data_IF_956986846617
#
_entry.id   IF_956986846617
#
_cell.length_a   1.000
_cell.length_b   1.000
_cell.length_c   1.000
_cell.angle_alpha   90.00
_cell.angle_beta   90.00
_cell.angle_gamma   90.00
#
_symmetry.space_group_name_H-M   'P 1'
#
loop_
_entity.id
_entity.type
_entity.pdbx_description
1 polymer ?
#
# COMPACT_ATOMS: atom_id res chain seq x y z
N UNK A 1 38.12 -13.58 4.50
CA UNK A 1 36.81 -12.98 3.60
C UNK A 1 36.92 -14.24 3.00
N UNK A 2 36.94 -14.62 1.62
CA UNK A 2 36.50 -15.81 0.89
C UNK A 2 35.76 -17.26 1.47
N UNK A 3 36.68 -18.10 2.60
CA UNK A 3 36.28 -18.63 3.78
C UNK A 3 34.87 -18.73 4.41
N UNK A 4 34.80 -17.30 4.78
CA UNK A 4 33.83 -16.21 5.45
C UNK A 4 32.35 -16.47 4.61
N UNK A 5 32.85 -15.83 3.64
CA UNK A 5 31.73 -15.90 2.51
C UNK A 5 30.84 -17.30 2.08
N UNK A 6 32.16 -18.46 1.69
CA UNK A 6 31.65 -19.35 1.45
C UNK A 6 30.94 -19.79 2.41
N UNK A 7 31.10 -20.33 3.86
CA UNK A 7 30.82 -20.99 5.15
C UNK A 7 29.43 -20.44 5.30
N UNK A 8 29.41 -19.03 5.19
CA UNK A 8 28.00 -17.83 4.77
C UNK A 8 26.80 -18.10 3.86
N UNK A 9 27.38 -18.60 2.63
CA UNK A 9 26.76 -19.19 1.67
C UNK A 9 26.03 -17.76 1.08
N UNK A 10 27.32 -16.38 0.46
CA UNK A 10 26.82 -15.44 0.28
C UNK A 10 28.31 -15.14 -0.55
N UNK A 11 28.02 -14.11 -1.38
CA UNK A 11 29.20 -13.93 -2.37
C UNK A 11 30.57 -12.75 -1.32
N UNK A 12 31.52 -12.72 -2.01
CA UNK A 12 32.48 -11.70 -1.28
C UNK A 12 31.86 -10.23 -1.93
N UNK A 13 31.53 -10.02 -2.63
CA UNK A 13 30.50 -8.49 -3.00
C UNK A 13 29.40 -8.07 -2.15
N UNK A 14 28.77 -9.36 -1.50
CA UNK A 14 27.82 -8.95 -0.73
C UNK A 14 28.50 -8.51 1.24
N UNK A 15 29.52 -9.75 1.35
CA UNK A 15 30.46 -9.04 2.88
C UNK A 15 31.11 -7.84 2.50
N UNK A 16 31.63 -7.37 1.40
CA UNK A 16 31.60 -5.92 1.01
C UNK A 16 30.56 -4.86 1.37
N UNK A 17 29.94 -4.97 0.71
CA UNK A 17 28.49 -3.83 0.60
C UNK A 17 27.64 -4.31 2.09
N UNK A 18 27.98 -5.14 2.83
CA UNK A 18 27.81 -5.57 4.30
C UNK A 18 29.07 -4.39 5.27
N UNK A 19 30.11 -4.80 4.89
CA UNK A 19 31.06 -3.57 5.54
C UNK A 19 30.46 -2.19 5.17
N UNK A 20 30.95 -1.84 4.04
CA UNK A 20 30.11 -0.59 3.35
C UNK A 20 29.32 0.46 4.26
N UNK A 21 27.88 -0.41 3.96
CA UNK A 21 26.71 0.10 5.62
C UNK A 21 26.87 -0.19 6.75
N UNK A 22 28.16 -0.28 7.48
CA UNK A 22 28.49 -0.82 8.25
C UNK A 22 27.46 -1.87 8.97
N UNK A 23 26.39 -2.65 8.59
CA UNK A 23 25.96 -3.67 8.95
C UNK A 23 26.68 -4.61 9.55
N UNK A 24 27.97 -5.30 9.46
CA UNK A 24 28.70 -6.70 9.54
C UNK A 24 30.35 -6.24 9.06
N UNK A 25 31.04 -5.49 10.26
CA UNK A 25 31.82 -4.55 9.80
C UNK A 25 33.58 -5.97 10.39
N UNK A 26 34.76 -6.46 9.38
CA UNK A 26 35.44 -6.59 10.00
C UNK A 26 36.14 -6.36 11.05
N UNK A 27 36.54 -7.11 12.57
CA UNK A 27 37.36 -6.07 13.04
C UNK A 27 38.65 -6.43 13.39
N UNK A 28 39.07 -7.07 11.77
CA UNK A 28 40.85 -7.16 11.94
C UNK A 28 41.23 -6.98 10.36
N UNK A 29 42.46 -6.68 10.19
CA UNK A 29 43.12 -7.33 8.90
C UNK A 29 44.36 -8.34 8.87
N UNK A 30 44.28 -8.98 8.28
CA UNK A 30 45.76 -9.41 8.04
C UNK A 30 46.72 -8.92 7.74
N UNK A 31 47.89 -9.39 8.11
CA UNK A 31 49.58 -8.68 8.01
C UNK A 31 49.49 -8.40 6.57
N UNK A 32 48.39 -9.24 5.64
CA UNK A 32 48.61 -8.70 4.29
C UNK A 32 47.55 -7.40 4.07
N UNK A 33 47.31 -7.11 4.64
CA UNK A 33 46.12 -5.89 4.48
C UNK A 33 44.87 -6.51 4.38
N UNK A 34 44.26 -7.85 3.97
CA UNK A 34 42.68 -7.92 3.73
C UNK A 34 42.24 -8.38 5.34
N UNK A 35 40.96 -7.71 4.81
CA UNK A 35 39.48 -8.45 5.65
C UNK A 35 39.60 -9.40 6.26
N UNK A 36 39.86 -9.51 8.44
CA UNK A 36 39.39 -10.54 8.70
C UNK A 36 38.11 -10.70 9.63
N UNK A 37 37.55 -11.53 9.81
CA UNK A 37 36.39 -11.39 10.54
C UNK A 37 36.55 -12.21 12.00
N UNK A 38 36.29 -12.04 13.23
CA UNK A 38 36.31 -12.24 14.57
C UNK A 38 34.99 -12.97 14.33
N UNK A 39 35.40 -14.63 15.17
CA UNK A 39 33.87 -14.79 16.25
C UNK A 39 32.61 -14.24 15.74
N UNK A 40 33.32 -12.96 16.32
CA UNK A 40 31.87 -12.58 16.78
C UNK A 40 31.29 -11.49 15.44
N UNK A 41 32.26 -11.29 14.91
CA UNK A 41 31.95 -10.72 13.33
C UNK A 41 30.97 -11.64 12.55
N UNK A 42 31.25 -12.82 12.72
CA UNK A 42 30.75 -13.89 12.14
C UNK A 42 29.23 -14.56 12.98
N UNK A 43 29.55 -14.24 13.58
CA UNK A 43 27.90 -14.53 14.89
C UNK A 43 27.11 -13.36 14.34
N UNK A 44 27.58 -12.06 14.25
CA UNK A 44 26.89 -11.24 13.62
C UNK A 44 26.31 -11.24 12.19
N UNK A 45 27.19 -11.99 11.22
CA UNK A 45 26.71 -12.22 9.92
C UNK A 45 25.94 -13.12 10.16
N UNK A 46 25.60 -14.14 10.97
CA UNK A 46 24.32 -15.17 10.73
C UNK A 46 23.67 -14.12 11.86
N UNK A 47 23.29 -13.45 12.26
CA UNK A 47 21.82 -12.83 12.59
C UNK A 47 21.38 -11.99 11.41
N UNK A 48 22.70 -11.42 10.83
CA UNK A 48 22.11 -10.61 9.75
C UNK A 48 21.16 -11.84 8.73
N UNK A 49 21.77 -12.31 8.01
CA UNK A 49 20.86 -13.59 7.08
C UNK A 49 20.22 -14.23 7.40
N UNK A 50 19.55 -14.56 9.03
CA UNK A 50 18.81 -15.12 9.58
C UNK A 50 17.36 -14.43 9.47
N UNK A 51 17.83 -12.74 9.48
CA UNK A 51 16.75 -11.88 9.02
C UNK A 51 16.44 -12.01 7.70
N UNK A 52 17.65 -11.89 6.61
CA UNK A 52 17.28 -12.16 5.43
C UNK A 52 16.83 -12.57 5.11
N UNK A 53 16.59 -13.95 5.34
CA UNK A 53 16.03 -15.41 4.54
C UNK A 53 14.35 -15.17 5.28
N UNK A 54 14.37 -14.22 6.30
CA UNK A 54 12.66 -13.89 6.83
C UNK A 54 12.28 -12.80 5.92
N UNK A 55 12.92 -12.30 4.96
CA UNK A 55 12.72 -11.43 4.21
C UNK A 55 12.75 -9.79 4.51
N UNK A 56 13.73 -9.53 5.61
CA UNK A 56 13.71 -8.35 6.28
C UNK A 56 15.07 -7.44 5.08
N UNK A 57 14.66 -6.01 5.30
CA UNK A 57 15.22 -5.35 4.77
C UNK A 57 16.44 -5.05 4.95
N UNK A 58 17.44 -4.20 4.64
CA UNK A 58 18.97 -4.34 5.07
C UNK A 58 19.16 -3.22 6.47
N UNK A 59 17.95 -2.01 6.06
CA UNK A 59 17.75 -1.18 7.68
C UNK A 59 17.30 -1.51 8.58
N UNK A 60 15.92 -2.36 8.29
CA UNK A 60 15.16 -2.82 9.53
C UNK A 60 16.36 -3.59 9.89
N UNK A 61 17.04 -4.77 9.44
CA UNK A 61 18.26 -5.39 10.36
C UNK A 61 18.98 -4.40 10.63
N UNK A 62 19.49 -3.53 10.26
CA UNK A 62 20.74 -2.33 11.06
C UNK A 62 20.24 -1.95 12.50
N UNK A 63 18.45 -1.72 12.53
CA UNK A 63 17.73 -0.90 13.54
C UNK A 63 17.77 -2.24 14.77
N UNK A 64 17.34 -3.91 13.97
CA UNK A 64 17.17 -5.06 15.17
C UNK A 64 18.35 -5.25 15.49
N UNK A 65 19.31 -5.08 14.83
CA UNK A 65 20.68 -6.13 15.19
C UNK A 65 22.16 -5.05 16.10
N UNK A 66 21.38 -3.26 16.02
CA UNK A 66 21.70 -2.04 16.23
C UNK A 66 22.55 -2.38 17.63
N UNK A 67 21.82 -2.94 18.53
CA UNK A 67 21.42 -2.88 20.50
C UNK A 67 22.90 -3.86 20.66
N UNK A 68 24.13 -3.65 21.32
CA UNK A 68 24.77 -4.25 22.28
C UNK A 68 24.61 -4.30 23.01
N UNK A 69 23.54 -4.27 23.71
CA UNK A 69 23.24 -4.78 25.09
C UNK A 69 21.94 -5.96 24.80
N UNK A 70 21.87 -6.41 23.67
CA UNK A 70 20.61 -7.07 23.46
C UNK A 70 21.35 -8.88 23.77
N UNK A 71 20.61 -9.03 24.38
CA UNK A 71 20.99 -10.88 24.67
C UNK A 71 20.92 -11.87 23.76
N UNK A 72 21.81 -12.67 23.32
CA UNK A 72 21.18 -13.64 22.31
C UNK A 72 19.94 -14.21 22.68
N UNK A 73 19.79 -15.00 23.52
CA UNK A 73 18.26 -15.30 23.87
C UNK A 73 17.08 -14.36 23.95
N UNK A 74 17.18 -13.18 23.93
CA UNK A 74 16.01 -11.69 23.53
C UNK A 74 15.66 -11.77 22.11
N UNK A 75 17.20 -11.71 21.22
CA UNK A 75 17.26 -11.89 19.98
C UNK A 75 16.68 -13.18 19.29
N UNK A 76 16.57 -14.33 19.68
CA UNK A 76 15.89 -15.82 19.27
C UNK A 76 14.67 -15.71 20.19
N UNK A 77 14.08 -15.24 21.48
CA UNK A 77 12.67 -14.76 21.32
C UNK A 77 12.14 -13.69 20.05
N UNK A 78 12.43 -12.86 20.24
CA UNK A 78 12.15 -11.36 18.84
C UNK A 78 12.12 -12.40 17.57
N UNK A 79 12.69 -13.36 17.26
CA UNK A 79 12.69 -13.91 15.66
C UNK A 79 11.71 -14.94 15.93
N UNK A 80 11.62 -15.55 16.99
CA UNK A 80 10.39 -16.60 17.39
C UNK A 80 9.33 -16.19 16.98
N UNK A 81 8.88 -14.68 17.76
CA UNK A 81 8.07 -14.15 17.71
C UNK A 81 7.34 -13.75 15.85
N UNK A 82 7.98 -12.90 16.01
CA UNK A 82 7.94 -12.92 13.71
C UNK A 82 7.85 -14.43 13.32
N UNK A 83 8.81 -15.18 13.30
CA UNK A 83 8.33 -16.34 12.30
C UNK A 83 6.65 -17.22 13.36
N UNK A 84 6.58 -16.89 14.20
CA UNK A 84 5.13 -17.85 14.68
C UNK A 84 3.53 -16.65 14.13
N UNK A 85 4.14 -15.38 14.44
CA UNK A 85 3.35 -14.30 13.23
C UNK A 85 3.18 -14.63 11.49
N UNK A 86 4.42 -14.99 10.93
CA UNK A 86 4.18 -15.36 9.89
C UNK A 86 3.45 -16.57 9.33
N UNK A 87 4.47 -17.68 10.58
CA UNK A 87 3.63 -18.87 10.41
C UNK A 87 1.31 -18.95 10.46
N UNK A 88 1.19 -18.04 11.77
CA UNK A 88 -0.03 -17.30 11.31
C UNK A 88 -0.86 -17.40 10.57
N UNK A 89 -0.06 -16.13 9.05
CA UNK A 89 -0.65 -15.66 8.23
C UNK A 89 -0.24 -16.56 7.38
N UNK A 90 0.18 -17.62 7.25
CA UNK A 90 0.90 -18.61 5.92
C UNK A 90 -0.40 -20.19 5.93
N UNK A 91 -1.02 -20.03 7.72
CA UNK A 91 -1.89 -20.93 7.84
C UNK A 91 -3.52 -20.17 7.81
N UNK A 92 -3.72 -18.99 7.45
CA UNK A 92 -4.49 -18.36 7.36
C UNK A 92 -4.63 -18.43 5.91
N UNK A 93 -3.62 -17.81 5.00
CA UNK A 93 -3.72 -18.53 3.49
C UNK A 93 -4.07 -19.54 3.19
N UNK A 94 -3.62 -20.88 3.85
CA UNK A 94 -4.18 -22.23 3.61
C UNK A 94 -5.35 -22.23 3.49
N UNK A 95 -5.70 -22.23 4.74
CA UNK A 95 -6.86 -22.00 5.22
C UNK A 95 -7.76 -21.13 4.08
N UNK A 96 -7.67 -20.21 3.30
CA UNK A 96 -8.37 -19.81 2.44
C UNK A 96 -8.46 -20.56 1.36
N UNK A 97 -7.34 -20.82 0.79
CA UNK A 97 -7.17 -21.87 -0.29
C UNK A 97 -8.16 -22.98 -0.36
N UNK A 98 -8.19 -23.68 1.02
CA UNK A 98 -8.91 -24.94 1.38
C UNK A 98 -10.21 -24.88 1.10
N UNK A 99 -10.75 -23.58 2.25
CA UNK A 99 -12.41 -23.14 1.43
C UNK A 99 -12.75 -22.95 0.15
N UNK A 100 -11.76 -22.35 -0.73
CA UNK A 100 -11.97 -22.31 -2.18
C UNK A 100 -11.99 -23.79 -2.97
N UNK A 101 -10.85 -24.22 -2.40
CA UNK A 101 -11.01 -25.88 -3.23
C UNK A 101 -12.46 -26.56 -2.69
N UNK A 102 -12.77 -26.69 -1.72
CA UNK A 102 -13.58 -27.17 -1.02
C UNK A 102 -15.35 -26.35 -1.66
N UNK A 103 -15.37 -25.29 -1.89
CA UNK A 103 -16.50 -24.55 -2.46
C UNK A 103 -16.60 -24.89 -4.12
N UNK A 104 -15.55 -24.81 -4.54
CA UNK A 104 -15.04 -25.78 -6.03
C UNK A 104 -15.49 -27.25 -6.58
N UNK A 105 -14.94 -27.85 -5.66
CA UNK A 105 -15.35 -29.27 -5.43
C UNK A 105 -16.76 -29.81 -4.96
N UNK A 106 -17.77 -28.11 -4.16
CA UNK A 106 -18.77 -28.72 -4.16
C UNK A 106 -19.82 -28.18 -5.30
N UNK A 107 -19.19 -28.01 -6.47
CA UNK A 107 -20.37 -27.31 -7.80
C UNK A 107 -20.81 -26.12 -7.33
N UNK A 108 -20.68 -24.95 -7.08
CA UNK A 108 -20.74 -23.61 -5.97
C UNK A 108 -20.30 -22.82 -6.95
N UNK A 109 -20.30 -22.48 -7.86
CA UNK A 109 -20.57 -21.44 -9.33
C UNK A 109 -20.24 -19.77 -8.13
N UNK A 110 -19.06 -20.20 -7.93
CA UNK A 110 -18.94 -18.54 -7.03
C UNK A 110 -19.45 -17.33 -8.45
N UNK A 111 -19.57 -16.83 -8.23
CA UNK A 111 -20.53 -15.55 -9.01
C UNK A 111 -18.95 -14.70 -9.44
N UNK A 112 -18.73 -14.16 -10.63
CA UNK A 112 -18.13 -12.95 -11.20
C UNK A 112 -17.92 -11.67 -9.83
N UNK A 113 -18.74 -11.44 -9.29
CA UNK A 113 -19.12 -10.64 -8.13
C UNK A 113 -18.85 -10.94 -6.95
N UNK A 114 -19.04 -12.51 -6.45
CA UNK A 114 -17.93 -12.69 -5.39
C UNK A 114 -16.87 -13.43 -5.26
N UNK A 115 -16.20 -12.89 -6.53
CA UNK A 115 -14.94 -12.94 -6.73
C UNK A 115 -14.12 -11.96 -6.96
N UNK A 116 -14.98 -10.92 -7.27
CA UNK A 116 -14.03 -9.71 -6.64
C UNK A 116 -14.02 -9.12 -5.57
N UNK A 117 -15.63 -9.51 -5.12
CA UNK A 117 -15.39 -8.76 -3.29
C UNK A 117 -14.28 -9.36 -2.62
N UNK A 118 -14.22 -10.72 -2.39
CA UNK A 118 -13.02 -11.60 -2.20
C UNK A 118 -11.82 -10.93 -3.23
N UNK A 119 -11.72 -10.69 -3.92
CA UNK A 119 -10.23 -10.08 -4.12
C UNK A 119 -9.87 -9.15 -3.66
N UNK A 120 -10.97 -7.70 -2.96
CA UNK A 120 -10.31 -6.89 -2.94
C UNK A 120 -10.02 -7.04 -1.30
N UNK A 121 -10.21 -8.01 -0.51
CA UNK A 121 -9.77 -7.91 0.35
C UNK A 121 -8.22 -8.88 0.56
N UNK A 122 -8.24 -10.14 0.11
CA UNK A 122 -7.33 -10.46 -0.32
C UNK A 122 -6.21 -9.52 -0.84
N UNK A 123 -6.35 -9.44 -2.15
CA UNK A 123 -5.00 -8.28 -2.40
C UNK A 123 -4.64 -7.71 -1.57
N UNK A 124 -5.01 -6.88 -1.12
CA UNK A 124 -4.33 -6.06 0.89
C UNK A 124 -3.58 -7.37 1.32
N UNK A 125 -4.06 -8.84 1.73
CA UNK A 125 -3.53 -9.46 2.11
C UNK A 125 -2.57 -9.67 1.98
N UNK A 126 -2.22 -9.82 0.67
CA UNK A 126 -0.62 -10.33 -0.53
C UNK A 126 0.07 -8.85 -0.75
N UNK A 127 -0.49 -8.07 -0.56
CA UNK A 127 0.07 -6.85 -0.73
C UNK A 127 1.03 -5.79 0.76
N UNK A 128 0.11 -6.09 1.41
CA UNK A 128 -0.24 -5.52 3.05
C UNK A 128 1.46 -4.87 3.25
N UNK A 129 2.17 -5.55 3.09
CA UNK A 129 3.89 -5.37 3.52
C UNK A 129 4.43 -4.27 2.89
N UNK A 130 3.90 -3.71 1.58
CA UNK A 130 4.77 -3.13 0.99
C UNK A 130 3.68 -1.75 1.41
N UNK A 131 2.56 -1.86 1.03
CA UNK A 131 1.54 -1.08 1.49
C UNK A 131 1.73 0.18 2.52
N UNK A 132 2.28 0.02 3.27
CA UNK A 132 2.25 0.69 4.49
C UNK A 132 3.50 1.65 4.79
N UNK A 133 4.50 0.98 3.75
CA UNK A 133 5.76 1.47 3.57
C UNK A 133 5.75 3.23 2.49
N UNK A 134 4.69 3.04 1.42
CA UNK A 134 4.69 4.17 0.84
C UNK A 134 3.10 4.97 0.93
N UNK A 135 2.54 4.20 1.83
CA UNK A 135 1.21 4.98 2.01
C UNK A 135 1.11 6.31 3.42
N UNK A 136 1.19 7.10 2.74
CA UNK A 136 1.57 8.46 4.25
C UNK A 136 0.25 9.25 3.78
N UNK A 137 -0.06 9.74 4.86
CA UNK A 137 -1.03 11.38 4.84
C UNK A 137 -0.14 12.50 4.06
N UNK A 138 -0.88 12.70 2.61
CA UNK A 138 0.09 14.04 1.60
C UNK A 138 -0.40 15.05 2.85
N UNK A 139 0.08 16.25 3.47
CA UNK A 139 -0.77 17.16 4.48
C UNK A 139 -1.73 17.80 3.94
N UNK A 140 -2.15 17.90 2.08
CA UNK A 140 -2.62 19.49 1.47
C UNK A 140 -3.52 18.78 0.99
N UNK A 141 -3.94 17.21 0.67
CA UNK A 141 -4.80 16.16 0.53
C UNK A 141 -5.60 16.21 1.71
N UNK A 142 -4.73 15.70 2.73
CA UNK A 142 -5.43 15.79 4.00
C UNK A 142 -6.29 17.15 4.44
N UNK A 143 -5.51 18.36 4.09
CA UNK A 143 -6.36 19.43 4.33
C UNK A 143 -7.62 19.62 3.66
N UNK A 144 -7.93 19.48 2.04
CA UNK A 144 -9.02 19.43 1.78
C UNK A 144 -9.97 17.99 2.35
N UNK A 145 -9.81 16.95 2.75
CA UNK A 145 -10.53 15.98 3.15
C UNK A 145 -10.89 16.33 4.89
N UNK A 146 -10.09 17.02 5.81
CA UNK A 146 -10.57 17.67 6.40
C UNK A 146 -11.55 19.08 6.84
N UNK A 147 -11.11 19.88 6.06
CA UNK A 147 -12.16 20.76 5.75
C UNK A 147 -13.58 20.57 5.43
N UNK A 148 -14.04 19.26 4.42
CA UNK A 148 -14.89 18.94 4.04
C UNK A 148 -15.53 18.43 4.83
N UNK A 149 -15.07 17.55 6.18
CA UNK A 149 -15.46 17.04 7.19
C UNK A 149 -15.92 18.29 8.08
N UNK A 150 -15.97 19.19 8.13
CA UNK A 150 -16.21 20.33 9.09
C UNK A 150 -15.68 20.47 10.28
N UNK A 151 -16.90 20.75 11.28
CA UNK A 151 -17.13 20.41 12.42
C UNK A 151 -17.15 19.34 13.49
N UNK A 152 -17.48 17.92 12.36
CA UNK A 152 -17.63 17.08 12.89
C UNK A 152 -16.62 16.35 13.99
N UNK A 153 -17.48 16.06 15.13
CA UNK A 153 -16.52 15.36 16.31
C UNK A 153 -16.05 14.25 16.37
N UNK A 154 -17.45 12.78 16.06
CA UNK A 154 -17.25 11.70 16.14
C UNK A 154 -17.61 11.61 14.31
N UNK A 155 -16.75 10.36 13.85
CA UNK A 155 -16.60 10.25 12.71
C UNK A 155 -16.40 8.60 12.95
N UNK A 156 -16.55 8.06 11.74
CA UNK A 156 -16.63 6.77 10.67
C UNK A 156 -15.37 6.72 9.79
N UNK A 157 -14.24 6.10 9.79
CA UNK A 157 -13.70 5.88 8.42
C UNK A 157 -14.02 4.46 8.01
N UNK A 158 -14.15 4.47 7.17
CA UNK A 158 -14.81 3.21 6.13
C UNK A 158 -13.61 2.68 5.07
N UNK A 159 -13.30 1.53 5.34
CA UNK A 159 -11.96 0.78 4.28
C UNK A 159 -11.00 1.63 4.41
N UNK A 160 -10.42 1.17 6.12
CA UNK A 160 -9.82 2.59 6.90
C UNK A 160 -7.96 1.82 6.88
N UNK A 161 -7.75 0.76 5.94
CA UNK A 161 -7.10 0.50 5.70
C UNK A 161 -5.56 0.39 7.29
N UNK A 162 -4.57 1.06 7.21
CA UNK A 162 -3.02 1.17 8.23
C UNK A 162 -3.71 2.58 8.96
N UNK A 163 -4.52 3.37 8.16
CA UNK A 163 -5.43 4.82 9.33
C UNK A 163 -4.74 5.99 8.62
N UNK A 164 -4.41 6.08 7.03
CA UNK A 164 -4.50 7.23 6.77
C UNK A 164 -5.04 8.25 6.40
N UNK A 165 -5.15 9.39 6.83
CA UNK A 165 -5.89 10.39 6.62
C UNK A 165 -6.98 10.50 7.94
N UNK A 166 -6.80 9.38 8.82
CA UNK A 166 -7.54 9.66 10.22
C UNK A 166 -6.80 11.24 10.87
N UNK A 167 -7.98 11.97 11.06
CA UNK A 167 -7.18 13.16 12.03
C UNK A 167 -7.49 12.74 13.28
N UNK A 168 -5.89 13.37 14.09
CA UNK A 168 -6.07 13.29 15.37
C UNK A 168 -6.65 14.01 16.31
N UNK A 169 -7.35 15.22 16.08
CA UNK A 169 -8.31 16.19 16.72
C UNK A 169 -9.69 15.41 17.41
N UNK A 170 -9.75 14.51 16.50
CA UNK A 170 -11.27 14.00 16.66
C UNK A 170 -11.32 12.59 17.16
N UNK A 171 -12.78 12.10 17.51
CA UNK A 171 -13.00 10.22 18.12
C UNK A 171 -13.55 9.92 16.47
N UNK A 172 -12.35 8.88 16.29
CA UNK A 172 -12.30 8.25 14.71
C UNK A 172 -12.55 6.74 15.26
N UNK A 173 -13.59 6.56 14.86
CA UNK A 173 -13.91 4.68 14.97
C UNK A 173 -13.49 4.30 12.92
N UNK A 174 -12.68 3.39 13.36
CA UNK A 174 -11.79 2.92 11.78
C UNK A 174 -13.47 1.64 11.65
N UNK A 175 -13.19 1.20 10.31
CA UNK A 175 -14.00 -0.28 10.15
C UNK A 175 -13.00 -0.37 8.69
N UNK A 176 -12.66 -1.88 8.70
CA UNK A 176 -11.52 -1.99 8.17
C UNK A 176 -11.63 -4.15 7.98
N UNK A 177 -12.13 -4.71 6.33
CA UNK A 177 -12.73 -5.60 6.62
C UNK A 177 -11.16 -6.64 6.63
N UNK A 178 -10.05 -6.38 5.99
CA UNK A 178 -8.99 -6.80 6.00
C UNK A 178 -8.11 -7.26 7.48
N UNK A 179 -7.91 -7.99 7.89
CA UNK A 179 -7.21 -8.72 9.45
C UNK A 179 -6.03 -8.23 9.25
N UNK A 180 -5.29 -8.47 8.00
CA UNK A 180 -3.68 -8.27 7.47
C UNK A 180 -3.78 -6.66 7.48
N UNK A 181 -4.25 -5.80 6.81
CA UNK A 181 -4.21 -4.11 6.95
C UNK A 181 -4.74 -3.91 8.80
N UNK A 182 -6.13 -4.12 9.43
CA UNK A 182 -6.02 -3.79 10.89
C UNK A 182 -4.88 -4.20 11.68
N UNK A 183 -4.12 -5.43 11.41
CA UNK A 183 -3.00 -6.05 12.01
C UNK A 183 -1.58 -5.07 11.69
N UNK A 184 -1.59 -4.42 10.99
CA UNK A 184 -0.88 -3.26 10.65
C UNK A 184 -0.77 -1.57 11.17
N UNK A 185 -2.23 -1.55 11.21
CA UNK A 185 -2.35 0.09 12.40
C UNK A 185 -1.35 0.06 13.32
N UNK A 186 -0.89 1.03 13.10
CA UNK A 186 -0.62 1.69 14.61
C UNK A 186 -1.25 1.76 16.03
N UNK A 187 0.03 1.23 17.13
CA UNK A 187 -1.09 1.58 18.09
C UNK A 187 -1.48 2.97 18.85
N UNK A 188 -1.56 3.89 17.97
CA UNK A 188 -2.36 5.52 18.21
C UNK A 188 -3.45 5.62 17.23
N UNK A 189 -3.42 4.64 16.26
CA UNK A 189 -4.48 4.78 15.17
C UNK A 189 -5.87 4.54 16.09
N UNK A 190 -6.75 4.84 15.09
CA UNK A 190 -8.13 4.91 15.91
C UNK A 190 -8.65 3.25 16.22
N UNK A 191 -9.89 3.13 17.08
CA UNK A 191 -10.26 1.46 17.76
C UNK A 191 -10.58 1.01 15.96
N UNK A 192 -10.06 0.20 15.58
CA UNK A 192 -11.04 -0.69 14.37
C UNK A 192 -11.99 -1.73 14.44
N UNK A 193 -13.00 -1.38 13.75
CA UNK A 193 -14.00 -3.00 13.89
C UNK A 193 -13.83 -3.54 12.49
N UNK A 194 -14.19 -4.76 12.42
CA UNK A 194 -14.09 -5.52 11.79
C UNK A 194 -15.04 -5.45 10.39
N UNK A 195 -15.48 -4.98 9.93
CA UNK A 195 -16.85 -5.38 8.74
C UNK A 195 -16.93 -4.68 7.42
N UNK A 196 -17.47 -5.24 6.74
CA UNK A 196 -17.62 -4.68 5.55
C UNK A 196 -18.71 -3.29 5.14
N UNK A 197 -17.99 -2.48 3.83
CA UNK A 197 -18.65 -1.09 3.82
C UNK A 197 -20.24 -1.25 4.11
N UNK A 198 -20.58 -2.38 2.60
CA UNK A 198 -21.75 -2.77 2.78
C UNK A 198 -22.77 -2.90 4.04
N UNK A 199 -22.47 -3.10 4.97
CA UNK A 199 -23.23 -3.63 6.32
C UNK A 199 -22.23 -3.11 7.77
N UNK A 200 -22.43 -1.82 7.92
CA UNK A 200 -21.95 -0.93 8.88
C UNK A 200 -22.40 -1.39 9.84
N UNK A 201 -22.08 -2.35 11.27
CA UNK A 201 -22.13 -2.01 12.58
C UNK A 201 -22.48 -1.38 13.78
N UNK A 202 -23.18 0.35 12.92
CA UNK A 202 -23.52 0.96 13.57
C UNK A 202 -25.05 1.80 13.62
N UNK A 203 -25.74 1.92 14.43
CA UNK A 203 -27.06 3.04 14.05
C UNK A 203 -27.27 3.79 13.52
N UNK A 204 -28.33 4.22 12.63
CA UNK A 204 -28.51 5.86 11.55
C UNK A 204 -28.00 6.68 12.69
N UNK A 205 -27.03 7.51 11.44
CA UNK A 205 -27.08 9.03 12.48
C UNK A 205 -26.13 8.93 13.56
N UNK A 206 -25.24 7.90 13.57
CA UNK A 206 -24.52 7.44 15.01
C UNK A 206 -23.15 8.40 15.17
N UNK A 207 -22.90 8.72 14.19
CA UNK A 207 -21.78 9.60 13.54
C UNK A 207 -21.80 11.13 13.13
N UNK A 208 -20.95 12.05 13.41
CA UNK A 208 -21.63 13.13 13.01
C UNK A 208 -21.29 13.10 11.29
N UNK A 209 -19.75 12.68 11.29
CA UNK A 209 -19.55 11.91 9.88
C UNK A 209 -18.92 10.59 9.90
N UNK A 210 -18.93 10.43 8.27
CA UNK A 210 -18.40 9.04 7.72
C UNK A 210 -17.04 9.61 6.49
N UNK A 211 -16.16 8.99 6.49
CA UNK A 211 -15.05 9.01 5.69
C UNK A 211 -14.54 8.04 4.69
N UNK A 212 -14.24 8.03 3.70
CA UNK A 212 -13.92 7.16 2.62
C UNK A 212 -12.65 7.18 2.02
N UNK A 213 -11.12 6.79 2.08
CA UNK A 213 -9.93 7.86 1.57
C UNK A 213 -9.84 6.57 0.10
N UNK A 214 -9.66 6.38 -1.10
CA UNK A 214 -8.97 5.50 -2.14
C UNK A 214 -9.32 3.91 -2.09
N UNK A 215 -10.30 3.99 -1.64
CA UNK A 215 -11.17 2.75 -1.05
C UNK A 215 -12.42 2.17 -1.67
N UNK A 216 -13.02 2.85 -1.94
CA UNK A 216 -14.47 2.55 -2.56
C UNK A 216 -14.01 1.71 -3.98
N UNK A 217 -13.49 1.69 -4.53
CA UNK A 217 -12.89 0.86 -6.10
C UNK A 217 -12.44 -0.72 -5.39
N UNK A 218 -12.44 -0.84 -3.86
CA UNK A 218 -12.43 -2.09 -3.39
C UNK A 218 -13.60 -2.77 -2.68
N UNK A 219 -14.74 -1.87 -3.08
CA UNK A 219 -15.67 -2.79 -2.21
C UNK A 219 -16.62 -3.76 -3.16
N UNK A 220 -17.17 -4.27 -2.63
CA UNK A 220 -18.50 -5.34 -3.57
C UNK A 220 -19.11 -4.67 -3.86
N UNK A 221 -19.67 -3.57 -3.63
CA UNK A 221 -20.90 -2.99 -4.17
C UNK A 221 -20.88 -1.55 -3.36
N UNK A 222 -20.18 -0.50 -4.14
CA UNK A 222 -19.79 0.60 -3.85
C UNK A 222 -20.98 1.44 -3.14
N UNK A 223 -22.10 1.31 -4.22
CA UNK A 223 -23.55 2.20 -3.82
C UNK A 223 -24.33 1.77 -3.03
N UNK A 224 -24.35 -0.15 -2.44
CA UNK A 224 -24.57 0.17 -0.84
C UNK A 224 -23.86 0.71 0.02
N UNK A 225 -22.47 0.81 -0.35
CA UNK A 225 -21.80 1.21 0.76
C UNK A 225 -21.45 2.66 1.13
N UNK A 226 -21.61 3.24 0.33
CA UNK A 226 -22.20 5.12 0.16
C UNK A 226 -23.15 5.14 0.85
N UNK A 227 -24.55 4.49 0.79
CA UNK A 227 -25.74 4.04 1.58
C UNK A 227 -25.58 4.09 2.60
N UNK A 228 -24.71 3.40 3.10
CA UNK A 228 -24.51 3.06 4.63
C UNK A 228 -23.75 3.62 5.14
N UNK A 229 -22.98 4.57 4.69
CA UNK A 229 -21.80 5.95 4.90
C UNK A 229 -23.41 6.79 5.59
N UNK A 230 -23.59 7.13 4.65
CA UNK A 230 -25.11 7.78 4.50
C UNK A 230 -25.94 7.84 5.65
N UNK A 231 -26.43 6.30 5.76
CA UNK A 231 -27.16 6.18 6.61
C UNK A 231 -26.45 6.10 8.42
N UNK A 232 -25.04 6.06 8.70
CA UNK A 232 -24.80 6.01 9.80
C UNK A 232 -24.36 7.56 9.96
N UNK A 233 -24.00 8.24 9.17
CA UNK A 233 -23.43 9.68 9.62
C UNK A 233 -24.62 10.70 8.82
N UNK A 234 -24.48 11.78 9.37
CA UNK A 234 -24.80 13.27 9.21
C UNK A 234 -24.12 13.77 7.93
N UNK A 235 -22.64 13.54 7.46
CA UNK A 235 -22.20 14.21 6.96
C UNK A 235 -21.39 12.88 6.04
N UNK A 236 -20.85 12.93 4.73
CA UNK A 236 -20.50 11.47 3.97
C UNK A 236 -19.39 12.53 3.55
N UNK A 237 -17.37 12.03 3.61
CA UNK A 237 -16.53 12.91 2.68
C UNK A 237 -16.21 11.29 1.60
N UNK A 238 -15.73 11.19 0.84
CA UNK A 238 -15.65 10.10 -0.30
C UNK A 238 -14.43 10.55 -1.08
N UNK A 239 -12.95 10.20 -0.76
CA UNK A 239 -11.74 10.59 -1.79
C UNK A 239 -11.73 9.63 -2.52
N UNK A 240 -12.01 9.94 -4.24
CA UNK A 240 -12.67 8.52 -5.22
C UNK A 240 -11.89 9.12 -6.41
N UNK A 241 -12.17 8.88 -7.79
CA UNK A 241 -11.55 9.13 -8.94
C UNK A 241 -13.02 9.26 -9.53
N UNK A 242 -12.92 9.99 -11.24
CA UNK A 242 -13.65 10.20 -11.60
C UNK A 242 -13.59 9.31 -13.29
N UNK A 243 -14.02 8.95 -13.73
CA UNK A 243 -14.60 8.12 -14.97
C UNK A 243 -15.12 8.05 -15.92
N UNK A 244 -16.30 9.40 -15.66
CA UNK A 244 -17.12 9.63 -16.47
C UNK A 244 -16.83 10.57 -17.79
N UNK A 245 -15.77 11.38 -17.29
CA UNK A 245 -15.43 12.19 -18.79
C UNK A 245 -15.12 11.72 -19.52
N UNK A 246 -15.37 11.80 -20.99
CA UNK A 246 -14.46 10.98 -22.00
C UNK A 246 -13.30 11.00 -22.08
N UNK A 247 -12.17 10.79 -22.53
CA UNK A 247 -10.68 10.54 -21.94
C UNK A 247 -9.97 11.05 -20.70
N UNK A 248 -10.90 10.41 -19.51
CA UNK A 248 -10.30 10.93 -18.20
C UNK A 248 -9.01 9.69 -18.42
N UNK A 249 -8.74 8.66 -19.02
CA UNK A 249 -7.83 8.23 -19.30
C UNK A 249 -6.10 8.98 -20.04
N UNK A 250 -6.60 9.73 -20.78
CA UNK A 250 -5.77 10.70 -21.03
C UNK A 250 -5.49 11.73 -20.04
N UNK A 251 -5.57 12.13 -19.08
CA UNK A 251 -5.55 13.33 -18.03
C UNK A 251 -4.20 12.50 -17.25
N UNK A 252 -3.48 11.24 -17.25
CA UNK A 252 -2.55 11.15 -16.76
C UNK A 252 -1.64 10.52 -17.67
N UNK A 253 -0.06 10.53 -18.04
CA UNK A 253 0.53 9.72 -18.97
C UNK A 253 0.89 8.31 -18.89
N UNK A 254 0.37 8.11 -17.48
CA UNK A 254 1.11 6.59 -17.32
C UNK A 254 -0.16 5.85 -17.89
N UNK A 255 -1.25 5.96 -17.85
CA UNK A 255 -2.57 5.53 -18.06
C UNK A 255 -2.42 5.46 -20.09
N UNK A 256 -2.08 6.66 -20.37
CA UNK A 256 -2.44 7.01 -21.86
C UNK A 256 -1.43 6.28 -22.51
N UNK A 257 -0.14 6.45 -22.29
CA UNK A 257 1.16 5.80 -22.95
C UNK A 257 1.76 4.61 -22.84
N UNK A 258 1.06 4.34 -21.45
CA UNK A 258 2.05 2.83 -20.90
C UNK A 258 0.93 1.58 -20.44
N UNK A 259 -0.09 2.12 -19.77
CA UNK A 259 -0.68 1.26 -18.84
C UNK A 259 -2.45 1.69 -19.12
N UNK A 260 -2.52 1.71 -20.87
CA UNK A 260 -3.93 1.23 -21.28
C UNK A 260 -5.04 0.15 -20.53
N UNK A 261 -4.36 -0.97 -20.09
CA UNK A 261 -5.20 -1.86 -19.32
C UNK A 261 -5.99 -1.62 -18.04
N UNK A 262 -5.31 -0.14 -17.54
CA UNK A 262 -5.44 0.08 -16.52
C UNK A 262 -7.82 0.78 -16.95
N UNK A 263 -8.23 0.86 -18.34
CA UNK A 263 -9.67 0.98 -18.26
C UNK A 263 -10.22 -0.35 -18.44
N UNK A 264 -9.89 -1.68 -18.15
CA UNK A 264 -10.29 -2.59 -18.17
C UNK A 264 -10.26 -3.00 -16.62
N UNK A 265 -9.56 -2.73 -15.49
CA UNK A 265 -9.45 -3.04 -14.25
C UNK A 265 -10.86 -2.06 -14.08
N UNK A 266 -11.37 -0.68 -14.21
CA UNK A 266 -12.26 -0.06 -13.38
C UNK A 266 -13.55 -0.52 -14.74
N UNK A 267 -13.83 -1.55 -15.02
CA UNK A 267 -15.02 -1.94 -15.92
C UNK A 267 -15.96 -2.25 -14.65
N UNK A 268 -16.98 -1.56 -14.80
CA UNK A 268 -18.27 -1.95 -13.73
C UNK A 268 -18.20 -1.50 -12.51
N UNK A 269 -17.18 0.02 -12.12
CA UNK A 269 -16.87 0.64 -11.27
C UNK A 269 -17.83 2.11 -11.65
N UNK A 270 -18.67 2.34 -10.60
CA UNK A 270 -19.82 3.25 -10.44
C UNK A 270 -19.06 4.37 -11.12
N UNK A 271 -20.09 4.81 -12.00
CA UNK A 271 -20.07 6.42 -12.13
C UNK A 271 -19.86 7.80 -11.43
N UNK A 272 -18.76 8.80 -11.35
CA UNK A 272 -19.04 9.22 -10.10
C UNK A 272 -20.09 10.22 -9.96
N UNK A 273 -21.11 10.29 -11.00
CA UNK A 273 -22.21 10.96 -10.96
C UNK A 273 -23.14 9.92 -10.13
N UNK A 274 -22.81 8.93 -10.40
CA UNK A 274 -23.98 7.80 -9.70
C UNK A 274 -23.50 7.64 -8.22
N UNK A 275 -22.16 7.78 -8.24
CA UNK A 275 -21.95 7.43 -6.95
C UNK A 275 -22.26 9.20 -5.77
N UNK A 276 -22.01 10.04 -6.31
CA UNK A 276 -22.35 11.18 -6.26
C UNK A 276 -24.10 11.63 -5.80
N UNK A 277 -25.29 10.64 -6.36
CA UNK A 277 -26.34 11.08 -6.73
C UNK A 277 -26.57 9.66 -5.37
N UNK A 278 -26.13 8.91 -5.04
CA UNK A 278 -26.54 7.91 -4.14
C UNK A 278 -26.37 8.17 -3.02
N UNK A 279 -25.73 9.28 -2.77
CA UNK A 279 -25.31 10.17 -1.05
C UNK A 279 -25.84 11.38 -1.56
N UNK A 280 -26.43 11.90 -2.01
CA UNK A 280 -26.62 13.60 -2.24
C UNK A 280 -25.29 14.72 -2.24
N UNK A 281 -24.28 13.56 -2.94
CA UNK A 281 -23.21 14.45 -2.65
C UNK A 281 -22.37 15.63 -4.04
N UNK A 282 -21.75 16.60 -3.72
CA UNK A 282 -21.21 17.68 -4.69
C UNK A 282 -19.72 16.95 -4.82
N UNK A 283 -19.27 17.44 -6.05
CA UNK A 283 -18.21 16.68 -6.43
C UNK A 283 -16.82 17.99 -6.43
N UNK A 284 -15.50 17.71 -5.78
CA UNK A 284 -14.76 18.99 -6.11
C UNK A 284 -13.68 18.04 -6.58
N UNK A 285 -12.78 18.87 -7.27
CA UNK A 285 -11.63 18.04 -8.10
C UNK A 285 -10.25 18.12 -6.80
N UNK A 286 -9.14 16.86 -6.73
CA UNK A 286 -8.28 17.39 -5.54
C UNK A 286 -6.98 17.27 -6.35
N UNK A 287 -6.44 18.25 -6.65
CA UNK A 287 -5.05 18.14 -7.64
C UNK A 287 -4.17 17.85 -6.55
N UNK A 288 -3.26 16.89 -7.61
CA UNK A 288 -1.89 16.21 -6.85
C UNK A 288 -0.94 16.60 -6.76
N UNK A 289 0.10 16.93 -6.08
CA UNK A 289 1.43 17.96 -5.84
C UNK A 289 2.30 17.28 -6.51
N UNK A 290 2.85 17.65 -7.48
CA UNK A 290 4.35 16.96 -7.82
C UNK A 290 5.16 16.13 -6.54
N UNK A 291 5.45 16.63 -5.28
CA UNK A 291 5.19 15.70 -4.61
C UNK A 291 5.16 15.48 -3.12
N UNK A 292 4.12 14.91 -4.36
CA UNK A 292 3.02 13.81 -2.77
C UNK A 292 3.21 12.81 -2.50
N UNK A 293 3.17 12.80 -0.76
CA UNK A 293 3.69 12.11 0.07
C UNK A 293 3.25 10.79 -0.04
N UNK A 294 1.76 10.52 -0.29
CA UNK A 294 1.16 9.83 -0.47
C UNK A 294 1.35 9.24 -1.59
N UNK A 295 1.38 7.62 -1.20
CA UNK A 295 1.84 6.84 -2.49
C UNK A 295 0.76 6.33 -3.43
N UNK A 296 -0.27 7.17 -3.55
CA UNK A 296 -1.43 7.17 -4.48
C UNK A 296 -0.17 6.69 -5.80
N UNK A 297 -1.89 5.98 -6.78
CA UNK A 297 -1.07 5.95 -8.41
C UNK A 297 -1.14 7.20 -8.98
N UNK A 298 -1.41 7.90 -8.80
CA UNK A 298 -1.01 9.36 -9.48
C UNK A 298 -0.14 10.17 -9.47
N UNK A 299 0.59 9.57 -7.66
CA UNK A 299 1.64 10.39 -6.86
C UNK A 299 2.89 11.00 -7.86
N UNK A 300 3.17 10.06 -8.75
CA UNK A 300 4.72 10.06 -8.83
C UNK A 300 4.70 10.91 -10.59
N UNK A 301 3.09 11.26 -10.55
CA UNK A 301 3.36 12.31 -12.14
C UNK A 301 4.21 13.16 -12.82
N UNK A 302 5.10 13.30 -12.17
CA UNK A 302 6.02 14.42 -12.26
C UNK A 302 7.54 13.51 -11.90
N UNK A 303 7.37 12.23 -11.45
CA UNK A 303 8.55 11.55 -11.21
C UNK A 303 8.65 10.18 -11.81
N UNK A 304 8.36 9.91 -13.36
CA UNK A 304 8.11 8.46 -13.66
C UNK A 304 9.21 7.66 -13.61
N UNK A 305 10.43 8.44 -13.20
CA UNK A 305 11.23 7.32 -12.92
C UNK A 305 10.92 6.33 -11.58
N UNK A 306 10.28 6.95 -10.75
CA UNK A 306 9.41 6.31 -9.36
C UNK A 306 8.40 4.61 -9.69
N UNK A 307 8.31 4.75 -11.08
CA UNK A 307 7.12 3.74 -11.57
C UNK A 307 8.41 2.40 -12.24
N UNK A 308 9.72 2.80 -12.25
CA UNK A 308 10.52 1.71 -12.57
C UNK A 308 11.27 1.08 -11.76
N UNK A 309 10.75 1.59 -10.17
CA UNK A 309 11.03 1.09 -9.24
C UNK A 309 9.76 -0.46 -8.50
N UNK A 310 10.06 -1.49 -8.50
CA UNK A 310 9.63 -2.50 -8.16
C UNK A 310 8.45 -2.36 -6.83
N UNK A 311 9.30 -1.52 -5.52
CA UNK A 311 8.88 -1.54 -4.29
C UNK A 311 7.29 -0.73 -4.51
N UNK A 312 7.60 0.42 -5.54
CA UNK A 312 6.59 1.55 -5.62
C UNK A 312 5.14 1.26 -6.16
N UNK A 313 5.94 0.29 -7.22
CA UNK A 313 4.35 -0.61 -7.78
C UNK A 313 3.85 -1.63 -7.02
N UNK A 314 4.71 -2.19 -6.33
CA UNK A 314 3.93 -3.56 -5.48
C UNK A 314 2.96 -2.84 -4.41
N UNK A 315 3.07 -1.57 -4.16
CA UNK A 315 2.54 -0.74 -3.07
C UNK A 315 1.23 -0.09 -3.55
N UNK A 316 0.86 -0.34 -5.21
CA UNK A 316 -0.30 0.41 -5.95
C UNK A 316 -0.91 -0.98 -6.42
N UNK A 317 -2.31 -1.31 -5.78
CA UNK A 317 -3.58 -2.33 -6.17
C UNK A 317 -3.40 -2.25 -7.81
N UNK A 318 -3.19 -1.21 -8.66
CA UNK A 318 -3.71 -1.46 -10.25
C UNK A 318 -2.57 -2.01 -11.04
N UNK A 319 -1.06 -2.22 -10.78
CA UNK A 319 -0.32 -2.85 -10.78
C UNK A 319 -0.65 -4.82 -10.57
N UNK A 320 -1.21 -5.07 -9.81
CA UNK A 320 -1.90 -6.17 -9.46
C UNK A 320 -2.42 -6.42 -10.22
N UNK A 321 -3.37 -5.68 -10.24
CA UNK A 321 -4.95 -5.73 -11.22
C UNK A 321 -4.84 -6.05 -12.99
N UNK A 322 -3.71 -5.38 -13.31
CA UNK A 322 -3.52 -5.15 -14.73
C UNK A 322 -2.65 -6.62 -15.06
N UNK A 323 -1.90 -7.32 -14.29
CA UNK A 323 -1.11 -8.34 -14.51
C UNK A 323 0.10 -8.24 -15.00
N UNK A 324 1.27 -9.29 -14.88
CA UNK A 324 2.48 -9.07 -15.08
C UNK A 324 2.72 -8.95 -16.63
N UNK A 325 2.38 -9.47 -17.26
CA UNK A 325 2.21 -9.53 -19.19
C UNK A 325 2.43 -7.59 -19.13
N UNK A 326 1.04 -6.63 -18.90
CA UNK A 326 0.86 -5.62 -18.86
C UNK A 326 2.25 -4.53 -17.77
N UNK A 327 2.18 -4.90 -16.56
CA UNK A 327 3.44 -4.54 -15.72
C UNK A 327 5.04 -4.37 -16.81
N UNK A 328 5.23 -5.62 -16.92
CA UNK A 328 6.49 -5.65 -17.63
C UNK A 328 6.45 -5.08 -19.25
N UNK A 329 5.59 -4.68 -19.63
CA UNK A 329 6.00 -3.89 -20.87
C UNK A 329 5.41 -2.94 -20.73
N UNK A 330 4.67 -2.13 -19.73
CA UNK A 330 4.36 -0.75 -19.13
C UNK A 330 6.22 -0.48 -19.33
N UNK A 331 6.79 -0.59 -18.03
CA UNK A 331 7.91 -0.76 -17.79
C UNK A 331 8.99 -0.91 -18.65
N UNK A 332 9.13 -1.66 -19.50
CA UNK A 332 10.11 -1.29 -20.41
C UNK A 332 10.08 -0.18 -21.23
N UNK A 333 9.04 -0.10 -21.52
CA UNK A 333 8.62 1.17 -22.53
C UNK A 333 9.07 2.67 -21.43
N UNK A 334 8.24 3.08 -20.61
CA UNK A 334 8.98 3.62 -19.62
C UNK A 334 10.13 3.92 -19.84
N UNK A 335 10.97 2.98 -19.05
CA UNK A 335 12.37 3.08 -19.31
C UNK A 335 12.79 3.75 -20.85
N UNK A 336 12.70 2.67 -21.32
CA UNK A 336 13.01 3.15 -23.05
C UNK A 336 12.87 4.90 -23.21
N UNK A 337 12.00 4.90 -22.89
CA UNK A 337 11.54 6.42 -22.91
C UNK A 337 11.72 7.79 -22.23
N UNK A 338 12.64 7.11 -20.66
CA UNK A 338 12.88 8.13 -20.45
C UNK A 338 14.40 8.31 -20.82
N UNK A 339 14.91 6.80 -20.97
CA UNK A 339 16.58 6.82 -21.59
C UNK A 339 16.74 7.71 -23.00
N UNK A 340 15.39 7.45 -23.53
CA UNK A 340 15.97 8.31 -24.61
C UNK A 340 15.36 10.06 -25.00
N UNK A 341 14.95 10.11 -23.52
CA UNK A 341 14.14 11.44 -23.36
C UNK A 341 12.60 11.98 -24.16
N UNK A 342 12.09 10.86 -24.70
CA UNK A 342 10.91 10.73 -25.51
C UNK A 342 9.84 11.22 -24.65
N UNK A 343 9.73 10.44 -22.92
CA UNK A 343 9.33 11.36 -22.06
C UNK A 343 9.30 12.64 -21.63
N UNK A 344 10.22 12.89 -21.63
CA UNK A 344 10.36 14.64 -21.52
C UNK A 344 9.81 15.49 -22.68
N UNK A 345 10.15 14.94 -23.39
CA UNK A 345 9.88 15.65 -25.21
C UNK A 345 8.17 15.79 -25.27
N UNK A 346 7.10 14.89 -24.51
CA UNK A 346 6.04 14.20 -24.63
C UNK A 346 5.39 14.85 -23.25
N UNK A 347 6.22 15.43 -22.63
CA UNK A 347 5.26 15.73 -20.90
C UNK A 347 6.39 16.92 -20.22
N UNK A 348 7.13 17.61 -20.86
CA UNK A 348 8.30 18.60 -20.26
C UNK A 348 7.17 20.09 -19.56
N UNK A 349 5.77 19.88 -20.18
CA UNK A 349 5.42 20.87 -19.57
C UNK A 349 5.00 21.00 -18.21
N UNK A 350 4.86 19.26 -17.61
CA UNK A 350 4.76 18.61 -16.12
C UNK A 350 5.91 19.67 -15.45
N UNK A 351 6.70 19.75 -15.69
CA UNK A 351 8.08 20.07 -14.95
C UNK A 351 7.98 21.73 -14.42
N UNK A 352 6.79 22.76 -15.09
CA UNK A 352 6.57 23.60 -14.39
C UNK A 352 5.32 23.79 -13.60
N UNK A 353 4.62 22.02 -13.45
CA UNK A 353 3.08 22.66 -12.30
C UNK A 353 3.37 22.05 -10.95
N UNK A 354 3.24 22.75 -10.03
CA UNK A 354 3.20 22.49 -8.31
C UNK A 354 2.22 21.45 -8.14
N UNK A 355 0.96 20.87 -8.45
CA UNK A 355 -0.02 20.13 -9.01
C UNK A 355 -0.84 19.94 -10.50
N UNK A 356 -1.48 18.88 -10.29
CA UNK A 356 -2.43 18.72 -11.40
C UNK A 356 -3.78 18.25 -11.10
N UNK A 357 -4.67 18.07 -12.00
CA UNK A 357 -5.79 17.50 -11.80
C UNK A 357 -5.71 16.55 -12.47
N UNK A 358 -5.61 15.11 -11.89
CA UNK A 358 -5.52 13.77 -12.22
C UNK A 358 -6.67 13.10 -12.66
N UNK A 359 -7.95 13.51 -12.03
CA UNK A 359 -9.12 12.83 -11.85
C UNK A 359 -9.33 12.45 -10.56
N UNK A 360 -8.38 12.60 -9.16
CA UNK A 360 -8.88 12.71 -8.50
C UNK A 360 -10.21 13.66 -7.64
N UNK A 361 -11.33 12.91 -7.04
CA UNK A 361 -12.80 13.50 -6.53
C UNK A 361 -12.73 13.63 -5.20
N UNK A 362 -13.29 14.59 -4.34
CA UNK A 362 -14.03 14.81 -3.28
C UNK A 362 -14.99 15.13 -3.14
N UNK A 363 -16.41 13.52 -3.46
CA UNK A 363 -17.71 13.78 -3.13
C UNK A 363 -18.14 13.93 -1.49
N UNK A 364 -18.70 15.18 -1.30
CA UNK A 364 -19.32 15.90 0.09
C UNK A 364 -20.71 15.88 0.13
N UNK A 365 -21.51 14.89 0.59
CA UNK A 365 -22.76 15.29 1.15
C UNK A 365 -23.23 15.47 2.81
#
# INVERSE_FOLDING_TARGET
>A
MGRVAELAGVSVRTLHHYDDIGLVRPSARTAAGYRAYSTDDVERLREVLAYRRLGFGLREIAELVGDPAADAAAHLRRLRGLLLERRERVDAMVAAVDRELEARAKGLKVTPEEELGMLGARLYDAIGDAYTATRRTDPRIAAQIWDALGDARTMVNVGAGTGSYEPADRDVTAVEPSAVMRGQRPAYAAPCVAAAAESLPFADRSFDAAMAVSTVHHWKDPLSGLREMRRVARRVVVLTFDTDEPGWQDRFWLNRDYLPEFADVLHGFPSLAGMADAIGARSEPVPVPWDCADGLFEAYWRRPEAYLHEPVRRAMSVWTRVGPDAERRAVRHLGDDLASGRWAERNGELAALDSTDLGLRLLIA
#
